data_IF_703078109479
#
_entry.id   IF_703078109479
#
_cell.length_a   1.000
_cell.length_b   1.000
_cell.length_c   1.000
_cell.angle_alpha   90.00
_cell.angle_beta   90.00
_cell.angle_gamma   90.00
#
_symmetry.space_group_name_H-M   'P 1'
#
loop_
_entity.id
_entity.type
_entity.pdbx_description
1 polymer ?
#
# COMPACT_ATOMS: atom_id res chain seq x y z
N UNK A 1 -2.46 -32.82 34.87
CA UNK A 1 -1.94 -31.60 34.77
C UNK A 1 -2.63 -30.59 34.22
N UNK A 2 -3.12 -29.36 35.01
CA UNK A 2 -3.76 -28.32 35.01
C UNK A 2 -4.19 -27.63 33.23
N UNK A 3 -5.01 -27.89 33.36
CA UNK A 3 -6.14 -26.40 33.73
C UNK A 3 -6.29 -25.09 32.31
N UNK A 4 -7.13 -24.74 31.60
CA UNK A 4 -7.62 -23.75 31.73
C UNK A 4 -9.14 -23.86 30.63
N UNK A 5 -10.38 -23.05 31.88
CA UNK A 5 -11.79 -23.65 31.16
C UNK A 5 -12.49 -22.19 30.44
N UNK A 6 -13.63 -22.91 30.61
CA UNK A 6 -14.51 -21.12 30.43
C UNK A 6 -14.75 -21.05 28.81
N UNK A 7 -15.44 -20.18 28.57
CA UNK A 7 -17.01 -20.36 28.72
C UNK A 7 -17.92 -20.27 27.44
N UNK A 8 -18.99 -21.36 27.29
CA UNK A 8 -20.30 -21.01 26.51
C UNK A 8 -21.19 -21.67 27.16
N UNK A 9 -21.69 -20.53 27.70
CA UNK A 9 -23.09 -21.15 28.59
C UNK A 9 -23.86 -19.62 29.30
N UNK A 10 -24.87 -19.15 28.56
CA UNK A 10 -26.07 -18.98 29.02
C UNK A 10 -26.39 -17.27 27.79
N UNK A 11 -27.09 -17.92 26.92
CA UNK A 11 -28.18 -17.62 26.48
C UNK A 11 -29.51 -17.65 27.23
N UNK A 12 -29.85 -16.43 27.94
CA UNK A 12 -31.51 -16.80 28.07
C UNK A 12 -31.95 -15.51 28.14
N UNK A 13 -33.04 -15.11 27.09
CA UNK A 13 -34.13 -14.47 27.04
C UNK A 13 -34.81 -13.85 28.23
N UNK A 14 -34.52 -13.19 28.94
CA UNK A 14 -35.74 -12.63 30.13
C UNK A 14 -36.56 -11.98 29.37
N UNK A 15 -38.04 -13.10 28.81
CA UNK A 15 -39.21 -12.28 29.37
C UNK A 15 -39.43 -11.70 30.77
N UNK A 16 -39.81 -10.70 31.14
CA UNK A 16 -40.47 -9.94 32.18
C UNK A 16 -41.73 -9.57 31.30
N UNK A 17 -42.91 -10.61 31.23
CA UNK A 17 -44.23 -10.13 31.73
C UNK A 17 -44.53 -9.04 33.03
N UNK A 18 -44.88 -8.02 32.70
CA UNK A 18 -45.33 -6.70 34.04
C UNK A 18 -46.64 -6.80 33.63
N UNK A 19 -47.78 -7.83 34.35
CA UNK A 19 -49.13 -7.05 34.07
C UNK A 19 -49.22 -5.84 34.63
N UNK A 20 -49.25 -4.61 34.16
CA UNK A 20 -50.09 -3.69 34.44
C UNK A 20 -50.64 -2.78 33.71
N UNK A 21 -51.41 -2.54 32.65
CA UNK A 21 -51.42 -1.74 31.92
C UNK A 21 -51.02 0.00 31.98
N UNK A 22 -49.91 0.54 31.05
CA UNK A 22 -50.17 2.11 31.17
C UNK A 22 -49.45 2.51 29.41
N UNK A 23 -50.35 2.45 28.74
CA UNK A 23 -49.15 2.31 27.60
C UNK A 23 -48.95 3.67 27.56
N UNK A 24 -46.99 3.70 27.72
CA UNK A 24 -46.24 5.18 27.33
C UNK A 24 -45.07 4.89 26.63
N UNK A 25 -45.22 5.72 24.90
CA UNK A 25 -44.04 5.35 24.07
C UNK A 25 -43.17 5.86 25.05
N UNK A 26 -42.16 5.23 24.49
CA UNK A 26 -40.76 5.79 25.13
C UNK A 26 -40.13 7.26 24.83
N UNK A 27 -40.41 7.85 25.64
CA UNK A 27 -39.25 9.08 26.02
C UNK A 27 -38.50 9.81 25.12
N UNK A 28 -38.33 10.74 23.98
CA UNK A 28 -37.17 11.34 23.61
C UNK A 28 -36.34 11.86 24.37
N UNK A 29 -35.33 11.11 23.68
CA UNK A 29 -33.83 11.69 24.64
C UNK A 29 -33.65 12.36 23.36
N UNK A 30 -33.43 13.56 23.58
CA UNK A 30 -33.17 15.02 22.72
C UNK A 30 -31.25 14.97 23.15
N UNK A 31 -30.93 14.99 21.97
CA UNK A 31 -29.28 15.28 21.63
C UNK A 31 -28.48 15.61 23.15
N UNK A 32 -28.29 14.82 24.28
CA UNK A 32 -26.54 15.14 24.29
C UNK A 32 -25.67 14.78 23.66
N UNK A 33 -25.32 15.53 22.45
CA UNK A 33 -23.92 15.67 21.58
C UNK A 33 -23.44 15.69 22.95
N UNK A 34 -21.98 14.94 23.03
CA UNK A 34 -21.00 15.15 23.57
C UNK A 34 -19.92 15.68 22.83
N UNK A 35 -19.41 16.99 22.81
CA UNK A 35 -18.58 18.09 21.80
C UNK A 35 -17.18 17.48 21.89
N UNK A 36 -16.62 15.90 22.53
CA UNK A 36 -15.47 15.72 22.94
C UNK A 36 -14.63 14.30 22.14
N UNK A 37 -15.72 14.21 20.95
CA UNK A 37 -15.48 13.01 20.17
C UNK A 37 -15.50 13.43 18.54
N UNK A 38 -15.04 15.02 18.54
CA UNK A 38 -14.74 15.58 17.25
C UNK A 38 -13.09 15.84 17.25
N UNK A 39 -12.45 14.99 16.31
CA UNK A 39 -11.15 14.93 15.60
C UNK A 39 -10.30 12.89 15.75
N UNK A 40 -9.57 13.29 14.80
CA UNK A 40 -8.53 12.60 14.61
C UNK A 40 -9.55 11.01 14.25
N UNK A 41 -9.90 10.88 13.29
CA UNK A 41 -10.11 9.17 12.00
C UNK A 41 -10.06 9.18 11.02
N UNK A 42 -9.54 10.35 9.93
CA UNK A 42 -9.27 10.63 8.90
C UNK A 42 -9.31 9.30 8.34
N UNK A 43 -10.52 8.21 8.17
CA UNK A 43 -10.10 7.05 7.63
C UNK A 43 -9.57 7.18 6.03
N UNK A 44 -8.23 7.04 5.98
CA UNK A 44 -7.93 7.57 4.70
C UNK A 44 -8.15 6.16 3.53
N UNK A 45 -9.26 6.72 2.51
CA UNK A 45 -9.87 5.73 1.54
C UNK A 45 -9.04 5.09 1.05
N UNK A 46 -9.16 3.53 0.64
CA UNK A 46 -8.24 2.76 0.00
C UNK A 46 -8.54 3.65 -1.84
N UNK A 47 -7.43 3.56 -1.90
CA UNK A 47 -7.37 3.25 -4.05
C UNK A 47 -6.55 2.44 -4.57
N UNK A 48 -7.23 1.77 -5.41
CA UNK A 48 -6.94 0.62 -6.30
C UNK A 48 -7.29 1.34 -7.83
N UNK A 49 -6.08 0.58 -8.08
CA UNK A 49 -5.94 1.00 -9.63
C UNK A 49 -5.67 -0.18 -10.34
N UNK A 50 -6.07 -0.45 -12.03
CA UNK A 50 -5.61 -1.58 -12.68
C UNK A 50 -5.06 -1.31 -13.95
N UNK A 51 -4.24 -1.33 -14.26
CA UNK A 51 -3.09 -0.94 -15.55
C UNK A 51 -3.92 -2.00 -16.40
N UNK A 52 -3.73 -1.64 -17.88
CA UNK A 52 -4.24 -2.34 -18.85
C UNK A 52 -3.55 -3.50 -19.07
N UNK A 53 -2.21 -3.39 -18.57
CA UNK A 53 -1.45 -4.97 -18.30
C UNK A 53 -1.91 -6.03 -17.12
N UNK A 54 -2.69 -5.55 -16.22
CA UNK A 54 -3.48 -6.19 -14.91
C UNK A 54 -2.54 -5.49 -13.83
N UNK A 55 -1.48 -4.91 -14.01
CA UNK A 55 -1.00 -4.81 -13.04
C UNK A 55 -1.84 -3.82 -11.77
N UNK A 56 -1.34 -4.30 -10.37
CA UNK A 56 -2.69 -3.74 -9.86
C UNK A 56 -1.72 -2.54 -9.15
N UNK A 57 -1.93 -1.74 -8.60
CA UNK A 57 -1.92 -0.38 -7.86
C UNK A 57 -2.73 -0.74 -6.58
N UNK A 58 -2.74 0.05 -5.46
CA UNK A 58 -3.09 -0.33 -4.24
C UNK A 58 -2.16 0.82 -3.76
N UNK A 59 -3.59 2.17 -3.06
CA UNK A 59 -2.78 3.13 -2.11
C UNK A 59 -3.94 3.55 -0.92
N UNK A 60 -3.11 3.62 0.12
CA UNK A 60 -3.33 4.20 1.62
C UNK A 60 -2.22 5.02 2.24
N UNK A 61 -3.06 6.53 2.39
CA UNK A 61 -2.32 7.25 3.39
C UNK A 61 -0.82 7.69 2.93
N UNK A 62 -0.61 7.30 1.73
CA UNK A 62 0.65 8.09 0.59
C UNK A 62 1.30 6.82 0.90
N UNK A 63 1.08 5.50 1.54
CA UNK A 63 1.85 4.31 1.45
C UNK A 63 1.22 4.11 -0.23
N UNK A 64 1.91 3.12 -1.09
CA UNK A 64 0.92 2.29 -2.20
C UNK A 64 2.08 1.16 -2.20
N UNK A 65 1.04 0.14 -2.97
CA UNK A 65 1.56 -1.39 -3.27
C UNK A 65 1.49 -1.32 -4.89
N UNK A 66 2.25 -2.06 -5.68
CA UNK A 66 2.46 -2.11 -6.77
C UNK A 66 2.54 -3.77 -7.20
N UNK A 67 1.42 -4.43 -7.41
CA UNK A 67 1.69 -5.84 -7.73
C UNK A 67 1.59 -6.54 -9.35
N UNK A 68 2.81 -6.96 -9.45
CA UNK A 68 2.69 -6.87 -10.26
C UNK A 68 2.19 -8.16 -11.62
N UNK A 69 2.15 -8.37 -12.63
CA UNK A 69 0.91 -9.62 -13.07
C UNK A 69 1.95 -11.09 -13.19
N UNK A 70 3.21 -11.11 -12.86
CA UNK A 70 4.40 -11.48 -12.98
C UNK A 70 4.27 -12.46 -11.60
N UNK A 71 3.71 -11.47 -10.50
CA UNK A 71 3.70 -12.18 -9.35
C UNK A 71 4.70 -11.18 -8.23
N UNK A 72 5.48 -10.89 -8.96
CA UNK A 72 5.96 -9.57 -7.84
C UNK A 72 5.50 -8.21 -6.89
N UNK A 73 5.50 -8.29 -5.92
CA UNK A 73 5.32 -6.94 -5.48
C UNK A 73 6.24 -5.84 -4.66
N UNK A 74 6.02 -4.40 -5.15
CA UNK A 74 6.96 -3.53 -4.81
C UNK A 74 6.11 -2.43 -3.81
N UNK A 75 6.42 -2.87 -2.69
CA UNK A 75 5.77 -1.64 -1.75
C UNK A 75 6.51 -0.22 -1.57
N UNK A 76 5.81 0.87 -1.12
CA UNK A 76 6.13 2.18 -0.99
C UNK A 76 5.87 2.96 0.06
N UNK A 77 6.64 2.90 0.63
CA UNK A 77 6.59 3.79 2.00
C UNK A 77 5.64 5.52 1.87
N UNK A 78 5.42 5.93 2.62
CA UNK A 78 5.23 7.18 2.50
C UNK A 78 6.60 8.34 3.09
N UNK A 79 7.31 7.83 3.29
CA UNK A 79 9.04 8.42 3.70
C UNK A 79 9.61 8.42 2.20
N UNK A 80 8.86 7.55 1.36
CA UNK A 80 9.96 7.20 0.13
C UNK A 80 10.85 5.97 0.21
N UNK A 81 10.74 5.18 0.98
CA UNK A 81 11.39 3.88 0.78
C UNK A 81 10.67 2.78 0.44
N UNK A 82 11.42 1.89 0.09
CA UNK A 82 10.22 0.93 -0.94
C UNK A 82 11.04 -0.59 -0.92
N UNK A 83 10.24 -1.23 -0.59
CA UNK A 83 10.56 -2.66 -0.23
C UNK A 83 10.26 -3.78 -1.80
N UNK A 84 10.86 -4.53 -1.63
CA UNK A 84 10.52 -5.54 -2.83
C UNK A 84 10.39 -6.89 -2.84
N UNK A 85 9.31 -7.60 -3.04
CA UNK A 85 9.12 -9.13 -2.50
C UNK A 85 8.94 -10.09 -4.03
N UNK A 86 9.20 -11.15 -4.13
CA UNK A 86 9.27 -12.03 -4.81
C UNK A 86 7.99 -12.25 -5.05
N UNK A 87 7.11 -13.35 -5.94
CA UNK A 87 6.13 -14.25 -6.16
C UNK A 87 5.88 -15.06 -5.15
N UNK A 88 6.83 -15.28 -3.77
CA UNK A 88 5.96 -16.04 -2.63
C UNK A 88 6.48 -15.17 -1.52
N UNK A 89 5.92 -13.95 -2.00
CA UNK A 89 5.96 -12.96 -0.72
C UNK A 89 6.96 -12.88 0.05
N UNK A 90 8.42 -13.52 -0.21
CA UNK A 90 9.28 -13.05 0.36
C UNK A 90 9.85 -11.36 0.27
N UNK A 91 10.87 -11.04 0.88
CA UNK A 91 11.25 -9.72 0.99
C UNK A 91 12.83 -10.08 0.67
N UNK A 92 13.16 -9.11 -0.57
CA UNK A 92 14.17 -9.61 -1.36
C UNK A 92 15.40 -8.63 -0.59
N UNK A 93 16.44 -8.98 -0.53
CA UNK A 93 17.56 -8.79 0.25
C UNK A 93 18.56 -7.92 -0.83
N UNK A 94 19.24 -6.82 -0.72
CA UNK A 94 20.05 -6.15 -1.26
C UNK A 94 21.48 -7.42 -1.68
N UNK A 95 21.69 -7.40 -2.84
CA UNK A 95 22.98 -8.82 -3.07
C UNK A 95 24.71 -7.78 -3.51
N UNK A 96 23.90 -6.77 -4.02
CA UNK A 96 25.32 -5.92 -4.55
C UNK A 96 24.44 -3.95 -4.48
N UNK A 97 25.41 -3.61 -4.14
CA UNK A 97 25.71 -1.73 -4.02
C UNK A 97 26.62 -1.00 -4.60
N UNK A 98 26.66 -0.09 -5.61
CA UNK A 98 27.30 0.61 -6.55
C UNK A 98 26.54 1.87 -6.00
N UNK A 99 27.98 2.79 -4.88
CA UNK A 99 27.76 4.36 -4.64
C UNK A 99 27.58 4.92 -5.77
N UNK A 100 26.78 6.34 -5.74
CA UNK A 100 27.08 7.07 -6.97
C UNK A 100 28.74 7.55 -6.60
N UNK A 101 29.16 8.10 -8.15
CA UNK A 101 30.44 8.22 -8.45
C UNK A 101 30.05 10.31 -8.00
N UNK A 102 31.49 10.21 -7.23
CA UNK A 102 31.01 11.74 -7.11
C UNK A 102 30.93 13.13 -8.39
N UNK A 103 31.31 12.28 -9.44
CA UNK A 103 31.51 13.15 -10.78
C UNK A 103 30.77 12.92 -11.84
N UNK A 104 29.58 11.91 -11.64
CA UNK A 104 28.21 11.95 -12.07
C UNK A 104 27.01 12.89 -11.62
N UNK A 105 26.36 13.85 -12.54
CA UNK A 105 25.26 14.25 -12.02
C UNK A 105 24.28 14.37 -12.75
N UNK A 106 23.06 13.94 -12.01
CA UNK A 106 22.56 13.09 -10.83
C UNK A 106 23.33 12.11 -10.31
N UNK A 107 23.83 12.13 -8.92
CA UNK A 107 24.32 11.13 -8.15
C UNK A 107 23.21 9.74 -8.38
N UNK A 108 23.55 8.34 -8.87
CA UNK A 108 22.97 7.28 -9.50
C UNK A 108 23.59 6.33 -8.36
N UNK A 109 22.37 5.92 -7.18
CA UNK A 109 22.81 5.11 -6.43
C UNK A 109 22.51 3.85 -6.95
N UNK A 110 22.90 2.60 -7.59
CA UNK A 110 22.89 1.40 -8.00
C UNK A 110 22.90 0.22 -7.37
N UNK A 111 21.60 -1.05 -7.01
CA UNK A 111 21.03 -1.68 -6.21
C UNK A 111 21.27 -2.80 -6.93
N UNK A 112 21.36 -4.18 -6.73
CA UNK A 112 21.60 -5.48 -7.06
C UNK A 112 20.22 -6.05 -6.05
N UNK A 113 19.32 -7.19 -7.04
CA UNK A 113 18.97 -8.17 -6.21
C UNK A 113 18.55 -9.17 -6.65
N UNK A 114 18.28 -10.65 -5.85
CA UNK A 114 18.77 -11.96 -6.25
C UNK A 114 17.30 -11.69 -7.34
N UNK A 115 17.65 -12.54 -8.77
CA UNK A 115 17.49 -12.76 -9.53
C UNK A 115 17.01 -11.71 -11.00
N UNK A 116 18.11 -11.30 -10.64
CA UNK A 116 18.97 -10.50 -11.51
C UNK A 116 18.15 -8.67 -11.44
N UNK A 117 16.89 -8.49 -10.29
CA UNK A 117 16.27 -7.62 -10.61
C UNK A 117 17.68 -5.98 -10.14
N UNK A 118 17.23 -5.02 -10.61
CA UNK A 118 17.93 -3.81 -10.22
C UNK A 118 17.19 -2.68 -10.21
N UNK A 119 18.09 -1.98 -9.47
CA UNK A 119 17.01 -0.35 -9.02
C UNK A 119 18.63 0.54 -9.26
N UNK A 120 17.90 1.33 -10.36
CA UNK A 120 18.51 2.63 -9.87
C UNK A 120 17.86 4.01 -9.66
N UNK A 121 18.47 4.53 -8.61
CA UNK A 121 17.97 5.34 -7.54
C UNK A 121 18.49 6.74 -7.97
N UNK A 122 17.91 8.19 -8.35
CA UNK A 122 18.24 9.42 -9.01
C UNK A 122 18.07 10.27 -7.28
N UNK A 123 17.20 10.09 -6.51
CA UNK A 123 16.31 10.99 -5.33
C UNK A 123 15.63 11.23 -5.70
N UNK A 124 15.28 11.46 -7.18
CA UNK A 124 13.55 12.23 -7.33
C UNK A 124 12.74 10.92 -8.26
N UNK A 125 13.99 10.19 -8.58
CA UNK A 125 12.96 9.00 -9.38
C UNK A 125 14.04 7.80 -9.43
N UNK A 126 13.31 6.53 -8.99
CA UNK A 126 13.98 5.41 -9.17
C UNK A 126 13.27 4.88 -9.90
N UNK A 127 13.91 3.72 -10.92
CA UNK A 127 13.88 2.60 -11.86
C UNK A 127 13.95 1.55 -10.89
N UNK A 128 13.25 0.35 -11.18
CA UNK A 128 13.42 -0.94 -11.02
C UNK A 128 13.03 -1.55 -11.95
N UNK A 129 14.18 -2.23 -12.56
CA UNK A 129 14.38 -3.07 -14.11
C UNK A 129 13.85 -4.74 -13.63
N UNK A 130 13.61 -5.24 -13.84
CA UNK A 130 13.17 -6.80 -14.19
C UNK A 130 14.01 -7.18 -15.41
N UNK A 131 14.55 -8.70 -14.82
CA UNK A 131 15.28 -9.41 -16.77
C UNK A 131 14.46 -9.74 -17.37
N UNK A 132 12.91 -9.76 -17.22
CA UNK A 132 12.07 -10.24 -18.68
C UNK A 132 11.94 -8.91 -19.23
N UNK A 133 12.62 -7.46 -19.28
CA UNK A 133 12.19 -6.44 -19.51
C UNK A 133 11.24 -5.27 -19.00
N UNK A 134 10.68 -5.89 -18.32
CA UNK A 134 9.44 -4.86 -17.26
C UNK A 134 10.64 -4.04 -16.69
N UNK A 135 10.27 -2.67 -16.76
CA UNK A 135 11.12 -1.75 -15.68
C UNK A 135 9.69 -1.07 -14.82
N UNK A 136 9.90 -0.51 -13.41
CA UNK A 136 8.57 0.30 -12.82
C UNK A 136 9.68 1.82 -12.10
N UNK A 137 9.04 2.47 -12.83
CA UNK A 137 8.97 4.21 -12.36
C UNK A 137 8.62 4.51 -11.57
N UNK A 138 9.28 5.17 -10.67
CA UNK A 138 8.28 5.72 -9.11
C UNK A 138 9.09 6.86 -8.90
N UNK A 139 8.61 8.04 -8.92
CA UNK A 139 8.57 9.12 -8.74
C UNK A 139 8.90 9.04 -6.84
N UNK A 140 9.36 10.48 -6.58
CA UNK A 140 9.81 10.69 -5.04
C UNK A 140 9.03 10.88 -4.13
N UNK A 141 7.86 11.79 -5.33
CA UNK A 141 6.58 13.48 -4.77
C UNK A 141 5.55 12.13 -4.92
N UNK A 142 4.89 11.66 -6.37
CA UNK A 142 3.84 11.05 -6.81
C UNK A 142 3.24 9.68 -7.06
N UNK A 143 4.97 8.82 -6.20
CA UNK A 143 4.83 7.43 -5.94
C UNK A 143 4.86 6.82 -7.48
N UNK A 144 4.14 5.31 -7.60
CA UNK A 144 4.15 4.89 -8.91
C UNK A 144 3.85 5.92 -10.08
N UNK A 145 4.95 5.98 -10.85
CA UNK A 145 4.08 6.71 -12.58
C UNK A 145 3.90 5.51 -13.24
N UNK A 146 4.64 4.96 -13.52
CA UNK A 146 4.78 4.26 -14.81
C UNK A 146 5.16 2.44 -14.46
N UNK A 147 4.63 1.78 -15.25
CA UNK A 147 4.88 0.02 -15.58
C UNK A 147 5.49 0.62 -17.29
N UNK A 148 6.72 -0.17 -17.62
CA UNK A 148 7.10 -0.17 -19.28
C UNK A 148 7.41 -1.79 -19.12
N UNK A 149 6.54 -2.09 -20.35
CA UNK A 149 6.61 -3.67 -20.68
C UNK A 149 6.59 -3.96 -22.24
N UNK A 150 7.68 -4.51 -22.94
CA UNK A 150 7.31 -4.79 -24.40
C UNK A 150 6.98 -3.32 -25.34
N UNK A 151 8.10 -2.41 -24.72
CA UNK A 151 8.39 -1.34 -25.50
C UNK A 151 7.17 0.03 -25.33
N UNK A 152 6.27 -0.55 -24.14
CA UNK A 152 5.05 0.47 -24.09
C UNK A 152 5.10 0.83 -22.86
N UNK A 153 4.65 1.78 -22.66
CA UNK A 153 4.40 2.33 -21.21
C UNK A 153 3.02 2.58 -20.90
N UNK A 154 2.86 2.62 -19.75
CA UNK A 154 1.15 2.09 -18.62
C UNK A 154 1.23 3.22 -17.33
N UNK A 155 1.15 3.93 -17.45
CA UNK A 155 0.76 5.15 -16.69
C UNK A 155 -0.07 4.89 -15.53
N UNK A 156 0.02 4.93 -14.28
CA UNK A 156 -0.47 4.97 -13.16
C UNK A 156 -1.20 6.33 -12.80
N UNK A 157 -2.39 6.06 -12.52
CA UNK A 157 -2.78 7.66 -12.33
C UNK A 157 -3.18 8.54 -13.50
N UNK A 158 -3.56 7.80 -14.73
CA UNK A 158 -3.54 8.45 -16.10
C UNK A 158 -2.61 9.74 -16.59
N UNK A 159 -1.71 9.68 -15.41
CA UNK A 159 -0.15 10.89 -15.91
C UNK A 159 0.95 10.37 -17.06
N UNK A 160 0.58 10.65 -18.25
CA UNK A 160 1.63 10.74 -19.02
C UNK A 160 3.20 10.36 -18.35
N UNK A 161 4.03 9.46 -17.99
CA UNK A 161 5.89 9.72 -17.93
C UNK A 161 6.12 10.21 -18.44
N UNK A 162 7.01 10.83 -18.24
CA UNK A 162 7.19 11.98 -19.44
C UNK A 162 9.35 11.46 -18.98
N UNK A 163 9.27 10.24 -18.43
CA UNK A 163 10.79 10.15 -18.02
C UNK A 163 11.51 9.18 -19.04
N UNK A 164 12.39 10.45 -19.26
CA UNK A 164 13.47 9.77 -20.39
C UNK A 164 14.76 9.23 -20.23
N UNK A 165 14.97 8.38 -18.74
CA UNK A 165 15.91 8.03 -18.35
C UNK A 165 16.90 8.92 -17.54
N UNK A 166 18.35 8.47 -16.60
CA UNK A 166 19.16 10.04 -16.48
C UNK A 166 19.71 9.87 -17.48
N UNK A 167 20.18 11.07 -17.56
CA UNK A 167 20.32 12.00 -18.64
C UNK A 167 21.87 12.28 -17.78
#
# INVERSE_FOLDING_TARGET
MKIVPREYENYQPQESANEHGESRSPRILQDMADPALSDKGKFQKLHLEVLETGDVVKSRGGDQALALTSGETIQRSSDGSFRLFDRAGLELGVINKQLPQRDIYPPLLQLEYPGGVTVTDGGVRSIISYPDGTEVHIDSRDGFASVRRGGRTYSIGGRVDDFNGFK
#
